data_IF_878091487573
#
_entry.id   IF_878091487573
#
_cell.length_a   1.000
_cell.length_b   1.000
_cell.length_c   1.000
_cell.angle_alpha   90.00
_cell.angle_beta   90.00
_cell.angle_gamma   90.00
#
_symmetry.space_group_name_H-M   'P 1'
#
loop_
_entity.id
_entity.type
_entity.pdbx_description
1 polymer ?
#
# COMPACT_ATOMS: atom_id res chain seq x y z
N UNK A 1 -0.63 8.39 -9.25
CA UNK A 1 -1.37 7.49 -7.98
C UNK A 1 -2.19 8.71 -7.76
N UNK A 2 -3.51 8.43 -8.13
CA UNK A 2 -4.42 9.39 -7.73
C UNK A 2 -5.58 9.20 -6.78
N UNK A 3 -4.86 8.77 -5.77
CA UNK A 3 -6.19 8.86 -4.42
C UNK A 3 -5.39 9.77 -3.44
N UNK A 4 -6.52 9.61 -2.29
CA UNK A 4 -6.59 10.46 -1.52
C UNK A 4 -5.32 10.15 -0.31
N UNK A 5 -4.63 10.69 0.40
CA UNK A 5 -3.67 10.06 1.65
C UNK A 5 -4.30 9.36 2.49
N UNK A 6 -3.74 8.67 3.06
CA UNK A 6 -4.46 8.00 4.22
C UNK A 6 -4.24 8.91 5.29
N UNK A 7 -5.20 9.32 6.45
CA UNK A 7 -5.31 9.98 7.71
C UNK A 7 -3.84 9.50 8.52
N UNK A 8 -3.43 10.48 9.50
CA UNK A 8 -2.21 9.93 10.13
C UNK A 8 -1.93 8.53 11.08
N UNK A 9 -3.41 7.75 11.61
CA UNK A 9 -3.45 6.93 12.24
C UNK A 9 -2.96 5.64 11.00
N UNK A 10 -3.44 5.80 10.24
CA UNK A 10 -3.87 4.83 9.43
C UNK A 10 -2.17 4.49 8.68
N UNK A 11 -1.94 5.59 8.30
CA UNK A 11 -0.62 5.89 7.26
C UNK A 11 0.58 5.99 8.57
N UNK A 12 0.23 5.84 9.63
CA UNK A 12 1.32 5.56 10.31
C UNK A 12 1.60 3.97 10.80
N UNK A 13 0.20 3.47 10.70
CA UNK A 13 0.00 1.73 10.86
C UNK A 13 0.95 1.12 9.52
N UNK A 14 0.51 1.45 8.07
CA UNK A 14 0.83 1.12 7.16
C UNK A 14 2.48 1.37 7.16
N UNK A 15 3.18 2.77 7.39
CA UNK A 15 4.57 2.84 7.16
C UNK A 15 5.31 2.42 8.40
N UNK A 16 4.97 1.71 9.92
CA UNK A 16 5.63 1.27 10.74
C UNK A 16 5.61 -0.43 10.14
N UNK A 17 4.60 -0.99 9.75
CA UNK A 17 4.63 -2.64 9.44
C UNK A 17 5.06 -2.43 7.84
N UNK A 18 5.02 -1.70 7.18
CA UNK A 18 5.69 -1.44 5.54
C UNK A 18 7.17 -1.81 6.01
N UNK A 19 7.99 -0.64 6.92
CA UNK A 19 9.27 -0.32 7.08
C UNK A 19 10.19 -1.41 8.03
N UNK A 20 9.01 -2.08 8.82
CA UNK A 20 9.83 -3.19 9.21
C UNK A 20 9.93 -4.89 8.00
N UNK A 21 9.08 -4.64 7.40
CA UNK A 21 9.43 -5.74 6.19
C UNK A 21 10.37 -5.34 5.19
N UNK A 22 10.10 -4.54 4.97
CA UNK A 22 10.95 -3.48 3.51
C UNK A 22 11.58 -2.19 4.50
N UNK A 23 12.94 -2.31 4.49
CA UNK A 23 13.09 -0.90 5.27
C UNK A 23 13.10 0.45 3.64
N UNK A 24 13.19 0.36 2.54
CA UNK A 24 12.67 1.32 2.12
C UNK A 24 11.36 1.46 1.56
N UNK A 25 10.67 0.79 2.35
CA UNK A 25 8.84 0.77 2.14
C UNK A 25 8.34 2.98 2.08
N UNK A 26 8.02 3.02 1.51
CA UNK A 26 7.55 4.39 1.20
C UNK A 26 5.77 4.42 0.34
N UNK A 27 5.32 5.15 0.84
CA UNK A 27 3.81 5.53 -0.16
C UNK A 27 3.81 6.84 -0.67
N UNK A 28 4.86 7.59 -0.54
CA UNK A 28 5.33 8.72 -1.87
C UNK A 28 5.24 7.84 -3.30
N UNK A 29 4.30 8.40 -3.94
CA UNK A 29 4.39 8.07 -5.59
C UNK A 29 5.72 8.43 -6.05
N UNK A 30 6.46 9.32 -5.97
CA UNK A 30 7.73 9.85 -6.42
C UNK A 30 8.96 8.66 -6.09
N UNK A 31 8.87 8.22 -5.06
CA UNK A 31 9.56 7.15 -4.43
C UNK A 31 10.43 5.74 -5.61
N UNK A 32 11.26 5.49 -5.83
CA UNK A 32 11.56 4.26 -6.75
C UNK A 32 11.23 3.06 -6.19
N UNK A 33 10.76 3.24 -4.82
CA UNK A 33 10.07 1.86 -4.28
C UNK A 33 8.86 1.85 -3.86
N UNK A 34 7.97 3.00 -4.76
CA UNK A 34 6.63 2.92 -4.69
C UNK A 34 5.85 1.40 -5.27
N UNK A 35 5.81 1.46 -6.06
CA UNK A 35 5.60 0.13 -6.65
C UNK A 35 5.57 -1.04 -5.82
N UNK A 36 6.73 -1.38 -5.30
CA UNK A 36 7.28 -2.28 -4.74
C UNK A 36 6.55 -2.08 -3.00
N UNK A 37 6.30 -0.94 -2.54
CA UNK A 37 5.72 -1.01 -1.55
C UNK A 37 3.86 -1.33 -1.67
N UNK A 38 3.77 -0.88 -2.58
CA UNK A 38 2.29 -0.83 -2.91
C UNK A 38 1.72 -2.78 -2.85
N UNK A 39 2.90 -3.31 -3.73
CA UNK A 39 2.63 -4.64 -3.68
C UNK A 39 2.52 -5.50 -2.14
N UNK A 40 3.00 -5.14 -1.13
CA UNK A 40 2.73 -5.52 0.54
C UNK A 40 0.94 -5.56 0.50
N UNK A 41 0.77 -4.78 0.21
CA UNK A 41 -1.17 -4.55 0.37
C UNK A 41 -2.01 -4.93 -0.80
N UNK A 42 -0.82 -5.17 -1.96
CA UNK A 42 -1.98 -5.73 -3.06
C UNK A 42 -2.11 -6.90 -4.33
N UNK A 43 -0.32 -6.62 -3.88
CA UNK A 43 -0.22 -8.36 -4.28
C UNK A 43 -0.59 -9.81 -4.07
N UNK A 44 -1.06 -10.52 -5.11
CA UNK A 44 -2.64 -11.45 -4.60
C UNK A 44 -2.10 -12.67 -4.59
N UNK A 45 -2.16 -13.34 -3.12
CA UNK A 45 -1.26 -14.87 -3.37
C UNK A 45 0.20 -14.81 -2.85
N UNK A 46 0.39 -13.39 -1.96
CA UNK A 46 2.19 -13.05 -1.81
C UNK A 46 1.76 -13.36 0.08
N UNK A 47 2.46 -14.30 0.59
CA UNK A 47 2.68 -14.51 2.03
C UNK A 47 3.17 -12.97 2.96
N UNK A 48 3.68 -12.26 1.98
CA UNK A 48 4.23 -10.54 2.48
C UNK A 48 3.01 -10.02 2.48
N UNK A 49 2.07 -10.02 1.58
CA UNK A 49 0.38 -9.43 1.39
C UNK A 49 -0.18 -9.64 2.61
N UNK A 50 -0.42 -11.02 3.36
CA UNK A 50 -1.00 -11.65 4.14
C UNK A 50 -0.53 -11.18 5.28
N UNK A 51 0.63 -11.17 5.45
CA UNK A 51 1.51 -10.79 6.41
C UNK A 51 1.48 -8.95 7.34
N UNK A 52 1.76 -8.33 6.04
CA UNK A 52 1.25 -6.94 5.83
C UNK A 52 0.04 -6.89 6.88
N UNK A 53 -0.86 -7.28 5.71
CA UNK A 53 -2.18 -6.76 5.76
C UNK A 53 -3.06 -7.20 7.16
N UNK A 54 -2.43 -8.41 7.93
CA UNK A 54 -2.69 -8.87 9.32
C UNK A 54 -2.01 -7.71 10.24
N UNK A 55 -0.40 -7.21 10.06
CA UNK A 55 -0.16 -6.64 11.07
C UNK A 55 -0.48 -5.47 11.23
N UNK A 56 -0.75 -4.83 10.05
CA UNK A 56 -1.26 -3.33 9.50
C UNK A 56 -2.73 -3.17 10.17
N UNK A 57 -3.50 -4.45 10.18
CA UNK A 57 -5.12 -4.08 10.15
C UNK A 57 -4.99 -4.45 11.79
N UNK A 58 -4.30 -4.92 12.32
CA UNK A 58 -3.71 -4.87 14.22
C UNK A 58 -3.49 -3.52 14.54
N UNK A 59 -2.84 -2.78 14.14
CA UNK A 59 -2.67 -1.23 14.21
C UNK A 59 -3.60 -0.82 13.99
N UNK A 60 -4.21 -0.69 12.83
CA UNK A 60 -5.24 -0.05 12.33
C UNK A 60 -6.50 0.10 13.04
N UNK A 61 -6.79 -1.28 13.82
CA UNK A 61 -8.25 -1.67 15.21
C UNK A 61 -8.24 -0.44 15.79
N UNK A 62 -7.27 0.53 15.69
CA UNK A 62 -7.35 1.69 17.06
C UNK A 62 -7.24 2.93 16.46
N UNK A 63 -7.63 3.31 15.04
CA UNK A 63 -7.59 4.45 14.43
C UNK A 63 -9.06 5.12 14.13
N UNK A 64 -9.42 6.34 14.48
CA UNK A 64 -9.91 6.86 13.96
C UNK A 64 -11.43 6.31 13.00
N UNK A 65 -12.61 6.28 13.50
CA UNK A 65 -13.31 5.72 12.09
C UNK A 65 -13.23 6.20 10.82
N UNK A 66 -13.24 7.51 11.21
CA UNK A 66 -13.41 8.16 9.47
C UNK A 66 -11.97 7.83 8.75
N UNK A 67 -10.60 7.50 9.41
CA UNK A 67 -9.24 7.00 8.63
C UNK A 67 -9.61 5.76 8.00
N UNK A 68 -10.62 4.71 9.01
CA UNK A 68 -10.93 3.28 8.81
C UNK A 68 -11.79 3.68 7.16
N UNK A 69 -12.69 4.05 7.56
CA UNK A 69 -13.57 4.70 5.91
C UNK A 69 -12.95 4.68 4.73
N UNK A 70 -12.34 6.13 4.68
CA UNK A 70 -11.49 6.64 3.96
C UNK A 70 -10.50 5.48 3.16
N UNK A 71 -9.89 4.60 3.64
CA UNK A 71 -8.73 3.32 3.47
C UNK A 71 -9.31 2.52 3.09
N UNK A 72 -10.90 1.79 3.83
CA UNK A 72 -11.93 1.16 3.20
C UNK A 72 -12.33 1.57 1.75
N UNK A 73 -12.74 2.69 1.52
CA UNK A 73 -13.51 2.92 0.25
C UNK A 73 -13.01 3.19 -1.09
N UNK A 74 -11.53 3.13 -0.32
CA UNK A 74 -10.55 3.08 -1.86
C UNK A 74 -9.55 2.31 -2.05
N UNK A 75 -9.82 1.17 -0.68
CA UNK A 75 -8.80 -0.17 -1.06
C UNK A 75 -8.80 -0.66 -2.11
N UNK A 76 -10.28 -1.18 -2.74
CA UNK A 76 -11.02 -2.04 -3.92
C UNK A 76 -10.34 -0.86 -5.46
N UNK A 77 -10.15 0.55 -5.44
CA UNK A 77 -9.58 0.96 -6.65
C UNK A 77 -8.47 1.15 -6.51
N UNK A 78 -7.84 1.22 -5.28
CA UNK A 78 -6.20 1.25 -4.99
C UNK A 78 -5.69 -0.06 -5.20
N UNK A 79 -6.02 -1.31 -5.45
CA UNK A 79 -6.06 -2.70 -5.90
C UNK A 79 -5.97 -2.52 -7.10
N UNK A 80 -7.30 -2.24 -7.99
CA UNK A 80 -7.19 -2.28 -9.41
C UNK A 80 -6.34 -1.10 -9.97
N UNK A 81 -5.36 -0.33 -9.55
CA UNK A 81 -4.53 0.62 -10.13
C UNK A 81 -3.33 0.51 -9.94
N UNK A 82 -3.15 -0.12 -8.75
CA UNK A 82 -1.84 -1.16 -8.53
C UNK A 82 -1.61 -2.35 -9.76
N UNK A 83 -2.50 -3.29 -9.79
CA UNK A 83 -2.58 -3.99 -10.94
C UNK A 83 -2.23 -4.05 -12.24
N UNK A 84 -3.01 -2.50 -12.52
CA UNK A 84 -2.83 -1.99 -13.81
C UNK A 84 -1.80 -1.33 -14.45
N UNK A 85 -1.16 -1.05 -13.23
CA UNK A 85 0.23 -0.32 -13.23
C UNK A 85 1.50 -1.00 -12.78
N UNK A 86 1.47 -2.31 -12.08
CA UNK A 86 2.84 -2.37 -11.72
C UNK A 86 4.14 -2.76 -12.28
N UNK A 87 3.28 -3.31 -13.90
CA UNK A 87 4.40 -3.25 -14.66
C UNK A 87 4.58 -2.22 -15.56
N UNK A 88 4.68 -1.10 -15.34
CA UNK A 88 4.85 0.07 -16.24
C UNK A 88 6.17 0.67 -16.49
N UNK A 89 7.14 0.12 -15.54
CA UNK A 89 8.18 -0.21 -15.94
C UNK A 89 8.92 -1.15 -16.71
N UNK A 90 8.36 -2.14 -16.55
CA UNK A 90 8.52 -3.55 -17.31
C UNK A 90 8.80 -3.31 -18.87
N UNK A 91 7.65 -2.49 -19.65
CA UNK A 91 7.35 -2.62 -20.58
C UNK A 91 8.18 -1.11 -21.88
N UNK A 92 9.04 -0.37 -21.32
CA UNK A 92 9.73 0.57 -21.38
C UNK A 92 10.80 0.12 -22.40
N UNK A 93 11.32 -1.21 -22.69
CA UNK A 93 12.36 -1.58 -22.93
C UNK A 93 12.23 -2.41 -23.96
N UNK A 94 11.32 -2.15 -25.24
CA UNK A 94 10.91 -2.74 -26.21
C UNK A 94 10.03 -2.21 -27.53
N UNK A 95 11.40 -0.93 -28.02
CA UNK A 95 10.82 -0.56 -29.66
C UNK A 95 11.97 0.01 -30.15
#
# INVERSE_FOLDING_TARGET
YPFTPNGPCVQGCTLETGKAMFPNYSEDPKSPYFIQSLAYSFESGSDNTREFMTKAGMCMGKCPPAELELYTNQFTEQKAWYNANKNAGLNATTT
#
